data_IF_179919644846
#
_entry.id   IF_179919644846
#
_cell.length_a   1.000
_cell.length_b   1.000
_cell.length_c   1.000
_cell.angle_alpha   90.00
_cell.angle_beta   90.00
_cell.angle_gamma   90.00
#
_symmetry.space_group_name_H-M   'P 1'
#
loop_
_entity.id
_entity.type
_entity.pdbx_description
1 polymer ?
#
# COMPACT_ATOMS: atom_id res chain seq x y z
N UNK A 1 25.16 11.27 24.16
CA UNK A 1 25.62 10.74 23.03
C UNK A 1 23.87 10.18 22.58
N UNK A 2 23.21 10.50 21.86
CA UNK A 2 21.75 10.31 21.23
C UNK A 2 21.69 9.03 20.92
N UNK A 3 21.33 7.28 21.09
CA UNK A 3 21.53 6.78 20.43
C UNK A 3 20.34 6.64 19.63
N UNK A 4 20.64 6.46 18.23
CA UNK A 4 19.40 7.23 16.69
C UNK A 4 18.35 5.84 16.81
N UNK A 5 18.75 4.15 17.25
CA UNK A 5 17.76 3.73 17.12
C UNK A 5 16.75 3.36 17.94
N UNK A 6 17.16 3.60 19.61
CA UNK A 6 15.95 3.75 20.06
C UNK A 6 15.36 4.82 19.78
N UNK A 7 15.85 6.22 19.53
CA UNK A 7 14.76 7.37 19.26
C UNK A 7 14.10 7.56 17.99
N UNK A 8 14.90 6.51 16.82
CA UNK A 8 13.88 6.18 15.69
C UNK A 8 12.34 5.64 16.05
N UNK A 9 12.46 4.33 16.97
CA UNK A 9 11.51 3.48 17.24
C UNK A 9 10.62 4.77 18.27
N UNK A 10 11.43 5.41 18.98
CA UNK A 10 10.31 6.30 19.97
C UNK A 10 9.15 7.55 18.98
N UNK A 11 10.34 7.97 18.02
CA UNK A 11 9.37 9.07 17.71
C UNK A 11 8.43 8.33 16.53
N UNK A 12 8.64 7.47 15.78
CA UNK A 12 7.32 6.50 15.32
C UNK A 12 6.09 6.08 15.46
N UNK A 13 6.73 4.99 17.27
CA UNK A 13 5.25 4.97 18.01
C UNK A 13 4.72 6.43 18.78
N UNK A 14 5.42 7.26 18.66
CA UNK A 14 5.14 8.73 19.08
C UNK A 14 3.66 9.47 17.77
N UNK A 15 4.07 8.96 17.02
CA UNK A 15 3.67 9.92 15.20
C UNK A 15 2.66 8.55 15.02
N UNK A 16 2.47 7.57 15.25
CA UNK A 16 1.84 6.47 14.99
C UNK A 16 0.36 6.59 15.41
N UNK A 17 -1.32 6.86 14.55
CA UNK A 17 -2.18 7.07 14.85
C UNK A 17 -2.54 6.13 16.16
N UNK A 18 -3.57 5.66 17.03
CA UNK A 18 -4.21 5.07 17.66
C UNK A 18 -4.66 4.06 16.92
N UNK A 19 -5.27 3.91 15.70
CA UNK A 19 -5.92 2.96 14.67
C UNK A 19 -5.11 2.16 14.05
N UNK A 20 -3.13 2.98 14.12
CA UNK A 20 -2.60 1.95 13.25
C UNK A 20 -1.79 2.51 12.72
N UNK A 21 -2.05 3.78 11.81
CA UNK A 21 -2.07 4.21 11.06
C UNK A 21 -0.24 4.87 10.71
N UNK A 22 0.52 4.93 10.41
CA UNK A 22 1.61 5.45 10.02
C UNK A 22 1.01 7.22 9.10
N UNK A 23 1.37 8.34 9.85
CA UNK A 23 1.48 9.75 9.52
C UNK A 23 2.86 9.97 8.29
N UNK A 24 2.82 10.60 7.03
CA UNK A 24 4.23 10.67 6.90
C UNK A 24 5.03 11.54 7.53
N UNK A 25 4.31 12.60 8.03
CA UNK A 25 5.09 13.56 8.99
C UNK A 25 4.22 14.25 9.81
N UNK A 26 4.01 13.34 11.32
CA UNK A 26 3.64 14.19 12.60
C UNK A 26 3.44 15.57 12.81
N UNK A 27 4.83 16.10 12.34
CA UNK A 27 5.47 17.24 12.88
C UNK A 27 4.78 18.39 11.35
N UNK A 28 4.53 18.15 10.68
CA UNK A 28 4.23 18.91 9.28
C UNK A 28 3.04 18.78 8.57
N UNK A 29 2.10 19.77 8.78
CA UNK A 29 0.72 19.79 8.79
C UNK A 29 -0.04 19.65 6.96
N UNK A 30 1.06 19.11 6.28
CA UNK A 30 0.38 18.99 4.80
C UNK A 30 0.85 17.60 4.63
N UNK A 31 1.83 16.63 5.37
CA UNK A 31 1.96 15.69 5.24
C UNK A 31 1.36 14.54 6.65
N UNK A 32 0.28 15.44 6.97
CA UNK A 32 -0.84 14.51 8.35
C UNK A 32 -1.23 12.98 7.74
N UNK A 33 -1.36 12.94 6.43
CA UNK A 33 -1.45 11.63 5.88
C UNK A 33 -0.68 10.28 5.73
N UNK A 34 -1.34 9.10 5.89
CA UNK A 34 -1.04 7.90 5.59
C UNK A 34 -0.53 7.57 3.81
N UNK A 35 0.65 7.13 3.59
CA UNK A 35 0.90 6.65 2.09
C UNK A 35 1.17 5.43 2.59
N UNK A 36 0.47 4.25 1.30
CA UNK A 36 0.95 3.15 1.65
C UNK A 36 2.52 2.66 1.40
N UNK A 37 3.03 3.42 0.55
CA UNK A 37 4.58 3.60 0.41
C UNK A 37 5.38 3.57 1.60
N UNK A 38 5.17 4.84 1.94
CA UNK A 38 5.69 4.87 3.53
C UNK A 38 5.53 4.25 4.34
N UNK A 39 4.64 3.90 4.70
CA UNK A 39 3.81 3.36 6.12
C UNK A 39 4.51 2.06 5.84
N UNK A 40 4.95 1.37 4.51
CA UNK A 40 5.16 -0.01 4.54
C UNK A 40 7.03 -0.28 4.81
N UNK A 41 7.34 0.72 4.83
CA UNK A 41 8.74 1.04 4.98
C UNK A 41 8.84 1.13 6.54
N UNK A 42 8.28 2.03 6.95
CA UNK A 42 7.99 1.84 8.33
C UNK A 42 7.89 1.05 9.07
N UNK A 43 6.90 -0.04 8.83
CA UNK A 43 6.06 -1.26 9.44
C UNK A 43 7.17 -2.40 9.29
N UNK A 44 8.15 -2.11 7.89
CA UNK A 44 9.20 -3.13 7.95
C UNK A 44 10.28 -2.78 9.08
N UNK A 45 10.79 -1.82 8.95
CA UNK A 45 11.99 -1.02 9.61
C UNK A 45 11.54 -1.29 11.02
N UNK A 46 10.22 -1.08 11.51
CA UNK A 46 9.49 -1.61 13.11
C UNK A 46 9.86 -2.96 13.21
N UNK A 47 9.35 -3.41 12.55
CA UNK A 47 9.25 -5.02 12.30
C UNK A 47 10.57 -5.37 12.71
N UNK A 48 11.91 -5.11 11.86
CA UNK A 48 13.05 -5.82 11.76
C UNK A 48 14.06 -5.21 13.41
N UNK A 49 13.08 -4.16 13.60
CA UNK A 49 13.47 -3.61 15.33
C UNK A 49 12.53 -4.28 16.33
N UNK A 50 11.98 -5.50 16.30
CA UNK A 50 10.92 -6.04 16.84
C UNK A 50 9.77 -5.66 17.66
N UNK A 51 9.18 -4.31 16.43
CA UNK A 51 8.27 -3.83 16.92
C UNK A 51 6.97 -3.95 16.04
N UNK A 52 6.90 -5.48 16.29
CA UNK A 52 5.98 -6.75 15.63
C UNK A 52 4.41 -5.73 16.06
N UNK A 53 4.06 -5.84 17.13
CA UNK A 53 2.56 -5.04 17.00
C UNK A 53 2.35 -3.85 16.55
N UNK A 54 3.37 -2.84 16.51
CA UNK A 54 2.98 -1.42 15.70
C UNK A 54 3.34 -2.11 14.52
N UNK A 55 3.87 -2.76 13.75
CA UNK A 55 3.89 -3.28 12.47
C UNK A 55 2.22 -3.66 11.74
N UNK A 56 1.92 -4.55 12.95
CA UNK A 56 0.90 -5.40 12.26
C UNK A 56 -0.73 -4.41 12.35
N UNK A 57 -0.75 -3.06 13.61
CA UNK A 57 -1.45 -2.46 13.83
C UNK A 57 -1.24 -1.31 12.40
N UNK A 58 -0.38 -1.01 11.78
CA UNK A 58 -0.56 -0.54 10.38
C UNK A 58 -0.93 -1.60 9.06
N UNK A 59 -0.69 -2.62 8.73
CA UNK A 59 -1.21 -3.96 7.84
C UNK A 59 -2.32 -4.00 8.26
N UNK A 60 -3.14 -4.14 9.17
CA UNK A 60 -4.58 -4.26 9.73
C UNK A 60 -4.88 -2.83 9.22
N UNK A 61 -4.93 -1.68 9.76
CA UNK A 61 -5.47 -0.70 9.37
C UNK A 61 -5.62 0.05 7.59
N UNK A 62 -4.04 -0.58 6.64
CA UNK A 62 -4.19 -0.49 5.62
C UNK A 62 -5.16 -1.57 4.65
N UNK A 63 -5.13 -2.47 5.86
CA UNK A 63 -6.16 -3.35 4.57
C UNK A 63 -7.28 -3.20 5.07
N UNK A 64 -8.04 -2.45 6.25
CA UNK A 64 -9.53 -1.83 6.27
C UNK A 64 -9.52 -0.65 5.92
N UNK A 65 -8.68 -0.16 5.25
CA UNK A 65 -8.82 1.36 4.34
C UNK A 65 -9.04 0.89 3.26
N UNK A 66 -8.29 0.12 2.49
CA UNK A 66 -8.48 -0.40 0.93
C UNK A 66 -9.68 -0.87 1.23
N UNK A 67 -10.15 -1.73 1.74
CA UNK A 67 -11.50 -2.59 1.83
C UNK A 67 -12.99 -1.35 1.72
N UNK A 68 -12.41 -0.38 2.59
CA UNK A 68 -13.60 0.94 2.19
C UNK A 68 -13.09 1.24 0.65
N UNK A 69 -12.52 0.78 -0.35
CA UNK A 69 -12.57 0.99 -1.53
C UNK A 69 -12.62 0.11 -2.83
N UNK A 70 -13.47 -1.07 -2.12
CA UNK A 70 -14.15 -1.95 -2.84
C UNK A 70 -14.84 -1.84 -4.75
N UNK A 71 -15.70 -1.22 -3.75
CA UNK A 71 -16.56 -0.30 -4.64
C UNK A 71 -16.25 0.61 -5.61
N UNK A 72 -15.02 1.38 -5.39
CA UNK A 72 -14.09 2.07 -6.19
C UNK A 72 -13.68 0.92 -7.55
N UNK A 73 -12.61 0.48 -6.88
CA UNK A 73 -11.89 -0.82 -7.59
C UNK A 73 -12.64 -1.44 -8.68
N UNK A 74 -13.77 -1.68 -8.30
CA UNK A 74 -14.82 -2.68 -9.62
C UNK A 74 -15.49 -1.30 -9.95
N UNK A 75 -15.94 -0.46 -9.94
CA UNK A 75 -16.46 0.42 -10.92
C UNK A 75 -15.35 0.51 -12.05
N UNK A 76 -13.96 1.02 -11.74
CA UNK A 76 -12.81 1.25 -12.34
C UNK A 76 -12.99 0.24 -13.20
N UNK A 77 -12.85 -1.21 -13.23
CA UNK A 77 -12.46 -2.72 -13.69
C UNK A 77 -13.82 -2.62 -14.66
N UNK A 78 -14.97 -2.34 -14.48
CA UNK A 78 -16.14 -2.46 -15.41
C UNK A 78 -15.76 -1.49 -16.13
N UNK A 79 -15.58 -0.40 -15.96
CA UNK A 79 -14.90 0.47 -17.03
C UNK A 79 -14.01 -0.11 -18.22
N UNK A 80 -13.25 -0.76 -17.48
CA UNK A 80 -12.35 -1.16 -18.65
C UNK A 80 -12.72 -2.64 -19.28
N UNK A 81 -13.39 -2.83 -18.59
CA UNK A 81 -14.09 -4.08 -19.06
C UNK A 81 -15.16 -3.43 -20.71
N UNK A 82 -15.43 -2.39 -20.54
CA UNK A 82 -16.66 -1.87 -21.32
C UNK A 82 -15.64 -1.08 -22.39
N UNK A 83 -14.48 -0.94 -22.60
CA UNK A 83 -13.71 -0.05 -23.24
C UNK A 83 -13.98 1.31 -23.05
N UNK A 84 -14.26 1.79 -22.03
CA UNK A 84 -14.38 3.16 -21.53
C UNK A 84 -13.21 3.73 -21.47
N UNK A 85 -12.88 4.82 -21.24
CA UNK A 85 -11.64 5.80 -21.02
C UNK A 85 -11.88 6.09 -19.41
N UNK A 86 -11.03 5.87 -18.95
CA UNK A 86 -10.61 6.27 -17.36
C UNK A 86 -10.64 7.30 -17.25
N UNK A 87 -10.88 8.13 -16.20
CA UNK A 87 -10.71 9.59 -15.39
C UNK A 87 -9.79 9.89 -14.46
N UNK A 88 -9.30 10.70 -14.30
CA UNK A 88 -7.66 10.47 -12.78
C UNK A 88 -8.68 9.89 -11.36
N UNK A 89 -10.13 10.92 -11.30
CA UNK A 89 -10.83 10.20 -10.22
C UNK A 89 -11.23 8.90 -10.24
N UNK A 90 -10.86 7.97 -11.21
CA UNK A 90 -11.31 6.68 -11.44
C UNK A 90 -10.27 5.40 -10.55
N UNK A 91 -9.11 6.25 -10.61
CA UNK A 91 -8.28 5.31 -9.76
C UNK A 91 -8.37 5.46 -8.16
N UNK A 92 -7.53 4.42 -7.45
CA UNK A 92 -7.40 4.32 -6.14
C UNK A 92 -6.56 5.32 -6.34
N UNK A 93 -6.88 5.56 -4.69
CA UNK A 93 -5.76 7.31 -3.74
C UNK A 93 -4.43 6.94 -3.56
N UNK A 94 -3.72 7.55 -3.57
CA UNK A 94 -2.42 6.80 -3.14
C UNK A 94 -1.81 7.29 -1.68
N UNK A 95 -2.49 7.98 -1.13
CA UNK A 95 -2.48 8.61 0.44
C UNK A 95 -4.37 8.79 1.18
N UNK A 96 -4.01 8.45 2.11
CA UNK A 96 -5.57 8.73 2.99
C UNK A 96 -4.97 9.42 4.33
N UNK A 97 -6.21 10.05 4.82
CA UNK A 97 -6.28 10.14 6.02
C UNK A 97 -5.95 9.13 6.83
N UNK A 98 -5.54 9.77 8.05
CA UNK A 98 -5.28 8.62 8.97
C UNK A 98 -6.64 8.15 9.76
N UNK A 99 -7.81 8.34 9.43
CA UNK A 99 -8.40 7.37 9.71
C UNK A 99 -9.32 6.63 8.32
N UNK A 100 -8.53 6.63 7.44
CA UNK A 100 -8.97 5.93 6.44
C UNK A 100 -9.53 6.15 5.00
N UNK A 101 -9.56 7.65 5.35
CA UNK A 101 -11.27 8.12 4.11
C UNK A 101 -10.12 9.60 3.59
N UNK A 102 -10.81 9.63 2.60
CA UNK A 102 -9.90 10.58 1.30
C UNK A 102 -9.49 11.90 1.45
N UNK A 103 -8.77 12.36 1.73
CA UNK A 103 -8.48 14.26 1.58
C UNK A 103 -8.80 14.94 0.46
N UNK A 104 -9.54 15.61 1.08
CA UNK A 104 -10.15 16.93 0.16
C UNK A 104 -9.64 17.53 -1.09
N UNK A 105 -8.33 17.67 -0.95
CA UNK A 105 -7.01 18.40 -1.84
C UNK A 105 -7.24 17.36 -2.98
N UNK A 106 -7.54 18.40 -4.02
CA UNK A 106 -6.66 17.94 -5.48
C UNK A 106 -5.14 17.35 -5.39
N UNK A 107 -5.19 15.91 -5.66
CA UNK A 107 -3.50 15.20 -5.10
C UNK A 107 -3.27 14.33 -6.41
N UNK A 108 -1.77 14.61 -6.68
CA UNK A 108 -0.94 13.30 -7.80
C UNK A 108 -1.52 11.95 -7.34
N UNK A 109 -2.79 11.85 -7.44
CA UNK A 109 -2.96 10.22 -6.67
C UNK A 109 -3.25 8.81 -7.71
N UNK A 110 -2.55 8.81 -9.03
CA UNK A 110 -2.53 7.65 -9.72
C UNK A 110 -1.39 6.83 -9.58
N UNK A 111 -0.74 6.85 -8.54
CA UNK A 111 0.72 5.85 -8.14
C UNK A 111 0.54 4.38 -7.74
N UNK A 112 1.12 3.43 -8.62
CA UNK A 112 0.86 2.24 -8.16
C UNK A 112 1.76 1.75 -7.47
N UNK A 113 3.02 2.31 -7.41
CA UNK A 113 3.95 1.26 -6.07
C UNK A 113 3.63 1.62 -4.82
N UNK A 114 2.81 2.32 -4.24
CA UNK A 114 2.37 1.93 -2.73
C UNK A 114 1.17 0.80 -2.44
N UNK A 115 0.97 0.62 -3.59
CA UNK A 115 0.37 -1.25 -3.43
C UNK A 115 0.86 -2.07 -3.12
N UNK A 116 2.38 -1.84 -4.19
CA UNK A 116 3.48 -3.29 -4.69
C UNK A 116 3.90 -3.47 -3.31
N UNK A 117 4.18 -2.45 -2.43
CA UNK A 117 4.99 -2.30 -1.41
C UNK A 117 4.11 -3.03 -0.47
N UNK A 118 2.97 -2.62 -0.17
CA UNK A 118 1.95 -3.01 0.52
C UNK A 118 1.67 -4.67 0.67
N UNK A 119 1.49 -5.14 -0.44
CA UNK A 119 1.23 -6.35 -0.84
C UNK A 119 2.87 -6.92 -0.20
N UNK A 120 4.27 -6.83 -0.59
CA UNK A 120 4.97 -6.73 -0.10
C UNK A 120 5.36 -7.37 1.44
N UNK A 121 5.20 -6.11 2.08
CA UNK A 121 5.20 -5.91 3.22
C UNK A 121 4.59 -6.76 4.31
N UNK A 122 2.70 -6.69 3.90
CA UNK A 122 2.20 -7.51 4.44
C UNK A 122 2.26 -9.27 4.50
N UNK A 123 2.90 -9.43 3.01
CA UNK A 123 3.67 -11.27 3.37
C UNK A 123 5.12 -10.89 4.26
N UNK A 124 5.65 -10.02 4.26
CA UNK A 124 7.15 -10.60 4.88
C UNK A 124 6.41 -10.05 6.59
N UNK A 125 5.64 -9.12 6.89
CA UNK A 125 4.99 -9.57 8.28
C UNK A 125 5.06 -11.03 9.06
N UNK A 126 3.35 -11.45 8.01
CA UNK A 126 2.67 -12.60 8.43
C UNK A 126 4.00 -13.55 8.09
N UNK A 127 4.75 -13.59 7.48
CA UNK A 127 5.60 -14.86 7.43
C UNK A 127 6.43 -14.99 7.93
N UNK A 128 7.55 -13.70 8.46
CA UNK A 128 8.36 -13.54 9.53
C UNK A 128 7.94 -13.61 11.15
N UNK A 129 6.29 -13.45 11.41
CA UNK A 129 5.81 -13.64 12.49
C UNK A 129 4.67 -14.55 12.90
N UNK A 130 4.32 -15.49 12.07
CA UNK A 130 3.60 -16.57 11.74
C UNK A 130 2.05 -16.28 12.34
N UNK A 131 1.63 -14.84 11.46
CA UNK A 131 0.49 -14.00 11.84
C UNK A 131 -0.69 -14.32 10.46
N UNK A 132 -0.78 -15.50 10.51
CA UNK A 132 -2.07 -15.81 9.23
C UNK A 132 -3.45 -15.60 9.71
N UNK A 133 -3.42 -14.76 11.18
CA UNK A 133 -5.37 -14.28 11.67
C UNK A 133 -4.69 -12.94 10.79
N UNK A 134 -3.75 -12.27 10.53
CA UNK A 134 -3.67 -10.85 9.64
C UNK A 134 -3.66 -10.86 8.48
N UNK A 135 -3.05 -12.41 7.58
CA UNK A 135 -3.27 -12.53 6.64
C UNK A 135 -4.94 -12.63 5.88
N UNK A 136 -5.59 -13.27 6.80
CA UNK A 136 -7.25 -13.30 6.52
C UNK A 136 -7.99 -12.74 7.09
N UNK A 137 -7.50 -12.16 7.59
CA UNK A 137 -8.16 -10.51 8.09
C UNK A 137 -8.00 -8.99 6.62
N UNK A 138 -6.64 -9.02 6.10
CA UNK A 138 -6.19 -8.52 5.02
C UNK A 138 -6.60 -9.19 3.72
N UNK A 139 -7.17 -10.39 3.66
CA UNK A 139 -7.13 -11.35 2.01
C UNK A 139 -7.73 -10.59 1.17
N UNK A 140 -8.98 -10.08 1.78
CA UNK A 140 -9.86 -9.18 0.59
C UNK A 140 -9.31 -8.08 -0.06
N UNK A 141 -8.83 -7.04 0.72
CA UNK A 141 -7.77 -5.93 0.40
C UNK A 141 -6.46 -6.59 -0.55
N UNK A 142 -5.86 -7.74 -0.15
CA UNK A 142 -5.26 -8.08 -1.25
C UNK A 142 -5.74 -8.77 -2.35
N UNK A 143 -6.81 -9.46 -2.50
CA UNK A 143 -7.99 -9.71 -3.51
C UNK A 143 -7.86 -8.11 -4.59
N UNK A 144 -8.32 -7.60 -3.81
CA UNK A 144 -8.71 -6.02 -4.64
C UNK A 144 -7.60 -5.78 -5.55
N UNK A 145 -6.27 -5.42 -4.74
CA UNK A 145 -5.04 -5.17 -5.18
C UNK A 145 -4.78 -5.96 -6.21
N UNK A 146 -4.84 -7.02 -6.19
CA UNK A 146 -4.27 -8.22 -7.56
C UNK A 146 -4.80 -7.90 -8.36
N UNK A 147 -6.24 -7.97 -8.52
CA UNK A 147 -7.32 -7.64 -9.29
C UNK A 147 -6.97 -6.04 -10.18
N UNK A 148 -6.94 -5.29 -9.27
CA UNK A 148 -6.71 -4.05 -9.61
C UNK A 148 -5.21 -3.44 -10.24
N UNK A 149 -4.09 -4.61 -9.86
CA UNK A 149 -2.74 -4.50 -10.54
C UNK A 149 -3.06 -4.65 -11.79
N UNK A 150 -3.42 -6.53 -11.77
CA UNK A 150 -3.35 -6.67 -12.72
C UNK A 150 -4.48 -6.66 -14.11
N UNK A 151 -4.82 -5.64 -13.84
CA UNK A 151 -5.13 -4.63 -15.04
C UNK A 151 -4.50 -3.41 -15.69
N UNK A 152 -3.63 -2.65 -14.68
CA UNK A 152 -2.85 -1.42 -14.59
C UNK A 152 -1.63 -1.19 -14.38
N UNK A 153 -1.23 -3.06 -14.19
CA UNK A 153 0.39 -2.34 -14.11
C UNK A 153 1.26 -1.82 -15.28
N UNK A 154 0.79 -2.08 -16.13
CA UNK A 154 1.51 -1.09 -17.59
C UNK A 154 1.17 0.08 -17.77
N UNK A 155 -0.13 0.91 -17.08
CA UNK A 155 -0.57 1.88 -17.45
C UNK A 155 0.42 3.12 -16.81
N UNK A 156 0.42 4.28 -17.55
CA UNK A 156 1.24 5.59 -17.02
C UNK A 156 0.69 6.00 -15.75
N UNK A 157 1.99 6.38 -14.70
CA UNK A 157 1.28 6.45 -13.60
C UNK A 157 2.35 7.60 -13.30
N UNK A 158 1.72 8.53 -12.05
CA UNK A 158 3.32 9.30 -11.17
C UNK A 158 3.96 8.46 -10.80
N UNK A 159 5.55 8.36 -10.58
CA UNK A 159 6.54 8.13 -9.52
C UNK A 159 5.82 8.25 -7.96
N UNK A 160 7.10 7.80 -7.68
CA UNK A 160 7.51 7.88 -5.71
C UNK A 160 7.45 9.11 -5.69
N UNK A 161 7.69 10.41 -6.60
CA UNK A 161 8.08 11.83 -5.86
C UNK A 161 7.01 12.39 -6.62
N UNK A 162 5.76 11.54 -7.05
CA UNK A 162 4.49 12.31 -7.38
C UNK A 162 4.76 13.08 -8.84
N UNK A 163 5.54 12.60 -9.55
CA UNK A 163 6.05 13.33 -11.04
C UNK A 163 6.05 12.39 -12.29
N UNK A 164 6.05 13.15 -13.64
CA UNK A 164 5.73 12.37 -14.41
C UNK A 164 4.91 11.24 -14.89
N UNK A 165 3.47 11.40 -14.88
CA UNK A 165 2.50 11.13 -14.58
C UNK A 165 1.92 10.21 -16.26
N UNK A 166 2.80 10.10 -17.21
CA UNK A 166 2.80 9.64 -18.29
C UNK A 166 3.35 8.90 -18.79
N UNK A 167 4.71 8.61 -17.83
CA UNK A 167 5.73 7.24 -18.07
C UNK A 167 4.66 6.40 -17.28
N UNK A 168 5.85 5.35 -17.49
CA UNK A 168 5.89 4.06 -16.47
C UNK A 168 7.27 3.60 -15.84
N UNK A 169 6.82 3.54 -14.95
CA UNK A 169 8.37 3.91 -13.93
C UNK A 169 8.94 2.53 -13.78
N UNK A 170 10.28 2.22 -13.69
CA UNK A 170 10.87 1.13 -13.46
C UNK A 170 11.21 0.83 -11.77
N UNK A 171 11.11 1.76 -10.93
CA UNK A 171 10.90 2.12 -9.94
C UNK A 171 9.68 1.17 -9.17
N UNK A 172 8.30 1.54 -9.87
CA UNK A 172 6.93 1.33 -9.37
C UNK A 172 6.64 -0.47 -9.93
N UNK A 173 7.78 -0.99 -11.33
CA UNK A 173 7.18 -2.29 -11.91
C UNK A 173 8.12 -3.16 -10.94
N UNK A 174 8.85 -2.67 -10.38
CA UNK A 174 9.77 -3.43 -9.04
C UNK A 174 9.28 -3.54 -7.95
N UNK A 175 8.32 -2.48 -7.40
CA UNK A 175 7.58 -2.87 -6.20
C UNK A 175 6.01 -3.38 -6.50
N UNK A 176 5.74 -3.48 -7.85
CA UNK A 176 4.40 -4.48 -8.43
C UNK A 176 5.10 -6.32 -8.58
N UNK A 177 5.96 -5.88 -9.15
CA UNK A 177 6.70 -7.37 -9.13
C UNK A 177 6.95 -7.82 -7.36
N UNK A 178 7.55 -7.21 -7.07
CA UNK A 178 8.28 -7.47 -5.42
C UNK A 178 6.35 -8.00 -4.64
N UNK A 179 6.14 -6.89 -4.53
CA UNK A 179 4.15 -7.38 -3.86
C UNK A 179 3.54 -8.82 -4.64
N UNK A 180 3.81 -8.62 -6.00
CA UNK A 180 2.77 -9.96 -6.93
C UNK A 180 3.62 -11.12 -6.40
N UNK A 181 4.85 -11.44 -6.01
CA UNK A 181 5.29 -12.02 -6.11
C UNK A 181 5.50 -13.04 -4.41
N UNK A 182 5.50 -12.13 -3.76
CA UNK A 182 5.14 -12.08 -2.07
C UNK A 182 3.55 -12.85 -1.96
N UNK A 183 2.25 -12.36 -2.56
CA UNK A 183 1.51 -12.91 -2.31
C UNK A 183 1.52 -14.34 -3.19
N UNK A 184 1.99 -14.48 -4.33
CA UNK A 184 2.57 -15.96 -5.12
C UNK A 184 2.78 -17.12 -4.09
N UNK A 185 3.68 -16.10 -3.56
CA UNK A 185 4.36 -17.67 -2.84
C UNK A 185 3.62 -17.66 -1.66
N UNK A 186 2.64 -16.99 -1.04
CA UNK A 186 1.82 -17.79 -0.09
C UNK A 186 0.71 -17.84 -0.17
N UNK A 187 0.01 -17.40 -1.07
CA UNK A 187 -1.27 -18.02 -2.02
C UNK A 187 -1.05 -17.82 -3.69
N UNK A 188 -0.34 -18.94 -4.42
CA UNK A 188 -1.02 -18.81 -5.38
C UNK A 188 -1.67 -18.45 -6.29
N UNK A 189 -3.26 -19.03 -5.56
CA UNK A 189 -4.46 -19.21 -6.68
C UNK A 189 -5.10 -17.07 -6.03
N UNK A 190 -4.42 -16.48 -5.66
CA UNK A 190 -4.33 -15.42 -6.02
C UNK A 190 -4.19 -14.21 -6.70
N UNK A 191 -2.91 -14.54 -7.55
CA UNK A 191 -2.41 -14.02 -8.44
C UNK A 191 -2.37 -14.66 -9.99
N UNK A 192 -3.65 -14.29 -11.04
CA UNK A 192 -3.33 -14.38 -12.40
C UNK A 192 -2.06 -14.97 -13.12
N UNK A 193 -2.12 -16.12 -13.75
CA UNK A 193 -1.00 -16.78 -14.29
C UNK A 193 -0.18 -16.11 -15.39
N UNK A 194 -1.53 -14.99 -16.19
CA UNK A 194 -0.52 -14.36 -17.38
C UNK A 194 -0.13 -13.09 -16.67
N UNK A 195 0.15 -12.70 -15.31
CA UNK A 195 0.94 -11.61 -14.94
C UNK A 195 2.28 -12.24 -15.42
N UNK A 196 3.28 -11.20 -16.28
CA UNK A 196 4.46 -11.90 -16.34
C UNK A 196 5.28 -12.69 -15.17
N UNK A 197 5.46 -13.80 -16.10
CA UNK A 197 6.76 -15.18 -14.52
C UNK A 197 7.48 -13.70 -14.58
N UNK A 198 7.89 -13.72 -13.49
CA UNK A 198 8.74 -13.23 -12.35
C UNK A 198 9.80 -13.79 -12.40
#
# INVERSE_FOLDING_TARGET
MIDLHTASIDIIRAGQAPNGAYAACASFSQYGYSWLRDGTWIAYGMDQAGEHDSAAAFHRWAGQTLAQYQDKADQLLDKLRRGEALQEHDYLPTRFELDGSLGTEDWPDFQLDGYGAWLWGLCQHVTENDNMKLWDDCRAAVALLVNYLAALWQSPNYDCWEEHRQQVHTATLAALYGGLNAVRALEPGLVPEHLPDT
#
